data_IF_650206549663
#
_entry.id   IF_650206549663
#
_cell.length_a   1.000
_cell.length_b   1.000
_cell.length_c   1.000
_cell.angle_alpha   90.00
_cell.angle_beta   90.00
_cell.angle_gamma   90.00
#
_symmetry.space_group_name_H-M   'P 1'
#
loop_
_entity.id
_entity.type
_entity.pdbx_description
1 polymer ?
#
# COMPACT_ATOMS: atom_id res chain seq x y z
N UNK A 1 14.41 17.80 -9.80
CA UNK A 1 14.90 16.96 -10.57
C UNK A 1 15.58 15.55 -10.54
N UNK A 2 15.11 14.59 -11.06
CA UNK A 2 16.22 13.32 -10.89
C UNK A 2 17.23 13.41 -12.10
N UNK A 3 18.36 14.24 -11.41
CA UNK A 3 19.63 14.75 -12.86
C UNK A 3 20.74 13.87 -12.25
N UNK A 4 21.56 12.95 -12.98
CA UNK A 4 22.75 12.76 -12.05
C UNK A 4 24.23 13.12 -12.42
N UNK A 5 23.81 13.88 -12.81
CA UNK A 5 24.95 15.25 -13.55
C UNK A 5 25.20 16.22 -13.12
N UNK A 6 23.54 16.41 -11.89
CA UNK A 6 24.27 17.61 -10.98
C UNK A 6 23.86 17.77 -9.83
N UNK A 7 23.74 16.46 -9.24
CA UNK A 7 23.24 16.18 -7.48
C UNK A 7 24.50 15.28 -7.28
N UNK A 8 25.48 15.82 -6.29
CA UNK A 8 26.38 14.70 -5.43
C UNK A 8 25.57 13.88 -4.86
N UNK A 9 26.20 12.37 -4.88
CA UNK A 9 25.61 11.39 -4.58
C UNK A 9 25.47 11.20 -3.24
N UNK A 10 26.29 11.67 -2.27
CA UNK A 10 26.27 12.36 -0.71
C UNK A 10 24.98 12.83 -0.14
N UNK A 11 24.15 13.90 -1.28
CA UNK A 11 23.25 14.60 -0.55
C UNK A 11 21.85 13.07 -1.26
N UNK A 12 21.66 12.43 -1.98
CA UNK A 12 20.98 11.27 -1.81
C UNK A 12 20.85 10.26 -0.72
N UNK A 13 21.54 10.75 0.21
CA UNK A 13 21.35 9.74 2.16
C UNK A 13 20.52 10.16 2.51
N UNK A 14 20.29 12.25 2.20
CA UNK A 14 19.14 13.06 2.93
C UNK A 14 18.05 13.20 2.10
N UNK A 15 18.06 13.60 0.89
CA UNK A 15 17.29 13.92 0.07
C UNK A 15 15.61 13.15 0.52
N UNK A 16 14.50 13.94 0.42
CA UNK A 16 13.18 13.49 0.12
C UNK A 16 12.67 12.99 -0.34
N UNK A 17 12.00 11.63 -0.06
CA UNK A 17 11.58 10.60 -1.05
C UNK A 17 9.98 11.27 -0.79
N UNK A 18 9.38 10.61 -2.37
CA UNK A 18 7.71 10.38 -2.28
C UNK A 18 7.78 9.61 -3.08
N UNK A 19 6.49 9.23 -2.08
CA UNK A 19 5.57 8.01 -3.25
C UNK A 19 4.30 8.99 -3.95
N UNK A 20 4.64 8.17 -5.13
CA UNK A 20 4.25 8.72 -6.35
C UNK A 20 2.85 7.54 -7.09
N UNK A 21 1.26 7.49 -7.41
CA UNK A 21 0.89 6.89 -8.06
C UNK A 21 1.55 6.94 -9.52
N UNK A 22 1.93 5.70 -10.20
CA UNK A 22 2.44 5.81 -11.40
C UNK A 22 1.56 6.05 -12.74
N UNK A 23 1.64 6.60 -13.69
CA UNK A 23 0.88 7.08 -14.88
C UNK A 23 0.27 5.69 -15.13
N UNK A 24 0.43 4.64 -15.40
CA UNK A 24 -0.73 3.71 -15.60
C UNK A 24 -1.69 3.26 -14.62
N UNK A 25 -1.50 3.38 -13.45
CA UNK A 25 -2.11 2.85 -12.19
C UNK A 25 -2.81 4.26 -11.46
N UNK A 26 -3.20 5.18 -12.57
CA UNK A 26 -3.92 6.44 -12.41
C UNK A 26 -5.54 6.09 -12.59
N UNK A 27 -5.65 5.49 -13.19
CA UNK A 27 -7.05 4.98 -13.39
C UNK A 27 -8.06 4.66 -11.83
N UNK A 28 -6.92 3.17 -11.85
CA UNK A 28 -7.34 2.48 -11.09
C UNK A 28 -7.45 3.34 -9.10
N UNK A 29 -6.21 4.30 -9.24
CA UNK A 29 -6.35 4.88 -8.11
C UNK A 29 -7.88 5.87 -8.28
N UNK A 30 -8.16 6.48 -8.77
CA UNK A 30 -9.51 7.61 -9.57
C UNK A 30 -10.42 6.28 -9.10
N UNK A 31 -10.44 4.88 -9.58
CA UNK A 31 -11.83 4.10 -9.12
C UNK A 31 -11.58 3.88 -7.61
N UNK A 32 -10.86 3.87 -7.03
CA UNK A 32 -10.30 3.51 -5.84
C UNK A 32 -11.03 4.40 -4.70
N UNK A 33 -10.62 5.87 -5.13
CA UNK A 33 -11.09 7.20 -4.73
C UNK A 33 -12.35 7.21 -4.91
N UNK A 34 -13.40 6.79 -5.68
CA UNK A 34 -14.71 7.56 -6.36
C UNK A 34 -15.79 6.21 -5.21
N UNK A 35 -14.89 4.55 -5.79
CA UNK A 35 -15.75 4.05 -5.03
C UNK A 35 -15.97 4.18 -3.30
N UNK A 36 -14.67 4.26 -2.78
CA UNK A 36 -14.76 4.83 -1.25
C UNK A 36 -15.19 5.38 -0.58
N UNK A 37 -15.77 6.56 -1.25
CA UNK A 37 -16.68 8.02 -0.77
C UNK A 37 -17.81 7.81 -0.54
N UNK A 38 -18.64 6.46 -0.87
CA UNK A 38 -19.83 6.14 -0.08
C UNK A 38 -19.44 4.67 0.41
N UNK A 39 -18.21 4.30 0.57
CA UNK A 39 -18.07 3.30 1.78
C UNK A 39 -18.14 3.32 3.21
N UNK A 40 -19.03 2.63 4.24
CA UNK A 40 -18.44 2.18 5.51
C UNK A 40 -16.98 1.81 5.42
N UNK A 41 -16.51 1.32 4.84
CA UNK A 41 -16.33 -0.25 5.62
C UNK A 41 -15.02 -0.78 4.25
N UNK A 42 -13.57 -0.82 3.98
CA UNK A 42 -12.60 -1.51 2.93
C UNK A 42 -12.14 -2.79 3.65
N UNK A 43 -12.30 -3.83 2.63
CA UNK A 43 -11.83 -5.16 3.00
C UNK A 43 -10.46 -5.69 2.14
N UNK A 44 -9.11 -5.30 2.81
CA UNK A 44 -8.15 -6.22 1.56
C UNK A 44 -8.48 -7.24 1.63
N UNK A 45 -8.02 -7.27 0.31
CA UNK A 45 -7.92 -8.81 -0.22
C UNK A 45 -6.45 -9.31 -0.90
N UNK A 46 -5.42 -8.69 -0.69
CA UNK A 46 -4.73 -8.76 -1.52
C UNK A 46 -3.63 -9.93 -0.86
N UNK A 47 -3.00 -10.54 -1.93
CA UNK A 47 -2.23 -11.88 -1.19
C UNK A 47 -1.44 -11.82 0.40
N UNK A 48 -1.52 -13.15 1.02
CA UNK A 48 -0.81 -12.85 2.47
C UNK A 48 0.10 -12.87 2.65
N UNK A 49 1.79 -11.93 1.87
CA UNK A 49 2.41 -11.72 2.01
C UNK A 49 2.58 -10.46 2.41
N UNK A 50 4.49 -10.06 2.45
CA UNK A 50 4.11 -8.81 3.07
C UNK A 50 4.42 -7.84 1.75
N UNK A 51 4.60 -7.86 0.54
CA UNK A 51 4.02 -7.22 -0.73
C UNK A 51 2.62 -7.06 -0.46
N UNK A 52 1.57 -7.87 -0.37
CA UNK A 52 0.78 -7.93 0.00
C UNK A 52 0.06 -7.01 0.45
N UNK A 53 0.62 -6.99 1.86
CA UNK A 53 0.22 -6.11 3.22
C UNK A 53 0.54 -4.63 2.67
N UNK A 54 1.93 -4.22 2.35
CA UNK A 54 2.48 -3.12 1.72
C UNK A 54 1.25 -2.16 0.78
N UNK A 55 1.07 -3.44 -0.30
CA UNK A 55 -0.33 -3.21 -1.29
C UNK A 55 -1.31 -2.47 -0.99
N UNK A 56 -2.11 -3.13 0.03
CA UNK A 56 -3.13 -3.13 1.09
C UNK A 56 -2.95 -1.68 1.58
N UNK A 57 -2.11 -1.52 1.90
CA UNK A 57 -1.58 0.23 3.10
C UNK A 57 -1.99 1.11 2.32
N UNK A 58 -1.26 0.87 0.90
CA UNK A 58 -1.08 1.81 -0.23
C UNK A 58 -2.47 2.09 -0.47
N UNK A 59 -3.45 0.98 -0.89
CA UNK A 59 -5.10 1.52 -1.25
C UNK A 59 -5.51 1.89 -0.19
N UNK A 60 -5.37 1.57 1.16
CA UNK A 60 -6.13 2.17 2.39
C UNK A 60 -5.72 3.72 2.29
N UNK A 61 -4.23 4.29 2.17
CA UNK A 61 -4.34 5.58 1.79
C UNK A 61 -4.77 6.23 0.58
N UNK A 62 -5.22 5.47 -0.31
CA UNK A 62 -6.12 5.92 -1.23
C UNK A 62 -7.17 6.37 -0.95
N UNK A 63 -7.74 5.40 -0.36
CA UNK A 63 -9.20 5.34 -0.08
C UNK A 63 -9.79 6.49 1.32
N UNK A 64 -8.56 6.72 1.33
CA UNK A 64 -8.79 7.44 2.95
C UNK A 64 -8.50 9.15 2.30
N UNK A 65 -8.10 9.22 1.11
CA UNK A 65 -8.18 10.89 0.54
C UNK A 65 -9.41 11.31 0.15
N UNK A 66 -10.39 10.32 -0.04
CA UNK A 66 -12.26 10.61 -0.57
C UNK A 66 -12.53 10.39 1.19
N UNK A 67 -12.47 9.28 1.64
CA UNK A 67 -12.68 9.13 3.07
C UNK A 67 -12.11 8.95 4.22
N UNK A 68 -11.77 9.68 4.86
CA UNK A 68 -10.59 9.60 5.98
C UNK A 68 -11.11 8.82 7.34
N UNK A 69 -12.73 8.48 7.35
CA UNK A 69 -13.27 7.04 8.25
C UNK A 69 -13.71 6.30 8.16
N UNK A 70 -13.26 5.54 6.49
CA UNK A 70 -13.04 4.49 6.10
C UNK A 70 -12.75 3.26 7.50
N UNK A 71 -13.53 2.73 7.38
CA UNK A 71 -13.19 1.47 8.68
C UNK A 71 -11.88 0.26 7.85
N UNK A 72 -11.07 0.08 8.12
CA UNK A 72 -9.89 -0.56 7.03
C UNK A 72 -10.04 -1.91 7.84
N UNK A 73 -10.18 -2.97 6.94
CA UNK A 73 -10.10 -4.75 7.87
C UNK A 73 -8.76 -5.28 6.66
N UNK A 74 -8.57 -6.55 7.16
CA UNK A 74 -7.74 -7.10 6.24
C UNK A 74 -8.34 -8.64 6.40
N UNK A 75 -8.26 -8.98 5.36
CA UNK A 75 -8.51 -10.76 5.37
C UNK A 75 -7.61 -11.63 4.86
N UNK A 76 -7.50 -12.43 5.66
CA UNK A 76 -6.31 -13.55 5.92
C UNK A 76 -6.43 -14.90 5.56
N UNK A 77 -6.03 -15.37 4.17
CA UNK A 77 -6.26 -16.81 3.49
C UNK A 77 -5.08 -17.21 2.70
N UNK A 78 -4.87 -18.58 2.44
CA UNK A 78 -3.89 -19.23 2.13
C UNK A 78 -4.08 -19.87 0.81
N UNK A 79 -5.27 -20.01 0.41
CA UNK A 79 -5.60 -20.50 -0.80
C UNK A 79 -6.96 -20.60 -1.14
N UNK A 80 -7.14 -19.92 -2.71
CA UNK A 80 -8.50 -19.91 -3.19
C UNK A 80 -9.09 -20.85 -3.27
N UNK A 81 -10.06 -21.40 -2.24
CA UNK A 81 -11.29 -22.15 -1.98
C UNK A 81 -12.32 -21.63 -1.34
N UNK A 82 -13.49 -21.91 -1.43
CA UNK A 82 -14.86 -21.50 -0.99
C UNK A 82 -14.93 -21.25 0.83
N UNK A 83 -14.21 -22.42 1.37
CA UNK A 83 -14.10 -22.80 2.89
C UNK A 83 -13.10 -21.48 3.23
N UNK A 84 -12.05 -21.56 2.44
CA UNK A 84 -11.13 -20.51 3.22
C UNK A 84 -11.55 -18.74 2.90
N UNK A 85 -11.84 -18.52 1.69
CA UNK A 85 -12.20 -17.34 1.72
C UNK A 85 -13.75 -16.81 2.83
N UNK A 86 -14.51 -17.59 2.77
CA UNK A 86 -15.76 -18.02 4.28
C UNK A 86 -15.10 -17.75 5.20
N UNK A 87 -13.92 -18.47 5.77
CA UNK A 87 -13.41 -18.74 6.81
C UNK A 87 -12.89 -17.21 7.24
N UNK A 88 -12.02 -16.64 6.15
CA UNK A 88 -11.76 -15.08 5.95
C UNK A 88 -12.65 -14.23 6.56
N UNK A 89 -13.67 -14.10 5.50
CA UNK A 89 -14.37 -12.92 5.72
C UNK A 89 -15.27 -12.90 7.18
N UNK A 90 -14.99 -14.09 8.02
CA UNK A 90 -16.05 -14.03 9.15
C UNK A 90 -14.78 -14.05 10.36
N UNK A 91 -13.34 -13.53 10.23
CA UNK A 91 -12.41 -13.56 10.67
C UNK A 91 -11.21 -12.45 10.30
N UNK A 92 -12.22 -11.01 10.07
CA UNK A 92 -11.07 -10.03 9.75
C UNK A 92 -10.35 -9.20 10.51
N UNK A 93 -8.92 -9.08 10.20
CA UNK A 93 -8.35 -8.19 10.97
C UNK A 93 -8.03 -6.90 10.44
N UNK A 94 -6.77 -6.38 10.88
CA UNK A 94 -6.20 -5.40 10.86
C UNK A 94 -5.01 -5.45 9.76
N UNK A 95 -4.80 -4.12 9.26
CA UNK A 95 -3.32 -4.60 8.46
C UNK A 95 -2.27 -4.44 9.55
N UNK A 96 -1.12 -5.27 9.22
CA UNK A 96 -0.15 -5.36 10.23
C UNK A 96 0.68 -4.34 9.99
N UNK A 97 0.70 -2.64 10.76
CA UNK A 97 1.75 -2.03 10.01
C UNK A 97 3.41 -2.25 10.73
N UNK A 98 3.33 -2.95 10.80
CA UNK A 98 4.58 -3.97 11.23
C UNK A 98 5.74 -4.33 10.42
N UNK A 99 4.82 -4.91 9.39
CA UNK A 99 4.90 -5.30 7.99
C UNK A 99 5.30 -4.69 7.24
N UNK A 100 4.10 -3.46 7.02
CA UNK A 100 4.18 -2.43 6.21
C UNK A 100 5.50 -1.41 6.34
N UNK A 101 6.00 -0.95 7.79
CA UNK A 101 7.00 -0.23 7.71
C UNK A 101 8.31 -1.07 7.65
N UNK A 102 8.38 -2.39 7.71
CA UNK A 102 9.43 -3.16 7.23
C UNK A 102 9.38 -2.98 5.22
N UNK A 103 8.80 -2.90 5.01
CA UNK A 103 8.95 -3.44 3.29
C UNK A 103 9.36 -1.64 2.93
N UNK A 104 8.66 -0.62 3.58
CA UNK A 104 8.76 0.59 3.60
C UNK A 104 10.04 0.97 3.56
N UNK A 105 11.01 0.62 4.85
CA UNK A 105 12.49 0.58 5.07
C UNK A 105 13.30 0.20 4.35
N UNK A 106 12.96 -1.29 3.60
CA UNK A 106 13.83 -1.89 2.66
C UNK A 106 13.64 -0.99 1.48
N UNK A 107 12.62 -0.52 0.98
CA UNK A 107 12.35 0.03 -0.15
C UNK A 107 13.59 1.30 -0.16
N UNK A 108 13.59 2.15 0.62
CA UNK A 108 13.81 3.12 1.14
C UNK A 108 15.46 3.21 1.19
N UNK A 109 15.84 2.17 1.91
CA UNK A 109 17.29 1.79 1.64
C UNK A 109 17.78 1.10 0.41
N UNK A 110 16.88 0.40 -0.47
CA UNK A 110 17.29 0.07 -1.38
C UNK A 110 17.42 1.19 -2.16
N UNK A 111 16.20 2.21 -2.32
CA UNK A 111 16.52 3.31 -3.26
C UNK A 111 17.93 4.24 -2.84
N UNK A 112 18.32 4.55 -1.79
CA UNK A 112 19.45 5.52 -1.23
C UNK A 112 20.88 4.89 -1.38
N UNK A 113 20.96 3.44 -1.27
CA UNK A 113 22.08 2.60 -1.73
C UNK A 113 22.13 2.23 -2.82
N UNK A 114 21.42 1.92 -3.91
CA UNK A 114 21.24 1.55 -4.96
C UNK A 114 21.39 2.93 -6.29
N UNK A 115 20.83 4.14 -5.96
CA UNK A 115 20.57 5.17 -6.69
C UNK A 115 22.40 5.96 -6.23
#
# INVERSE_FOLDING_TARGET
MKNWQSVPIRTLFEAPIYQLVPEAMKNIAKTLVEESASCDVLVIWTDCDREGESIGAEIARVCRESNPRIDVYRAKFSEITPRAIEHAARHLTRLDQRIVDAVECRSELDLRIGA
#
